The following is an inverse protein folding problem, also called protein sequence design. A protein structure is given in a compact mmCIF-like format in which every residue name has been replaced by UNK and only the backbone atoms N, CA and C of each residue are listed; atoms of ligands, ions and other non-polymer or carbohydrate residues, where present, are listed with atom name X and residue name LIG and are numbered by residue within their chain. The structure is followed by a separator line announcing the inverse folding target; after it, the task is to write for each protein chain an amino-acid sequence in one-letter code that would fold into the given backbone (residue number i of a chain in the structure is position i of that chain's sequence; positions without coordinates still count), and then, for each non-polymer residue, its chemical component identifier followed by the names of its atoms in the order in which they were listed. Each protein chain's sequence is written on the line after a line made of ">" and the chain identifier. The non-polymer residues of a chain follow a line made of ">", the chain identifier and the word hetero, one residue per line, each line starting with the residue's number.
data_IF_944720410674
#
_entry.id   IF_944720410674
#
_cell.length_a   1.000
_cell.length_b   1.000
_cell.length_c   1.000
_cell.angle_alpha   90.00
_cell.angle_beta   90.00
_cell.angle_gamma   90.00
#
_symmetry.space_group_name_H-M   'P 1'
#
loop_
_entity.id
_entity.type
_entity.pdbx_description
1 polymer ?
#
# COMPACT_ATOMS: atom_id res chain seq x y z
N UNK A 1 -25.87 2.22 -12.14
CA UNK A 1 -25.57 1.23 -11.17
C UNK A 1 -24.55 1.80 -10.52
N UNK A 2 -24.11 1.63 -9.17
CA UNK A 2 -22.74 2.03 -8.47
C UNK A 2 -22.04 1.16 -8.55
N UNK A 3 -20.77 1.77 -9.43
CA UNK A 3 -19.62 0.84 -9.48
C UNK A 3 -19.02 1.15 -7.99
N UNK A 4 -18.30 -0.23 -7.58
CA UNK A 4 -17.74 -0.27 -6.38
C UNK A 4 -16.07 0.75 -7.10
N UNK A 5 -15.93 1.28 -6.20
CA UNK A 5 -14.92 1.98 -5.99
C UNK A 5 -13.50 1.51 -4.98
N UNK A 6 -12.06 1.45 -5.16
CA UNK A 6 -10.83 1.04 -4.22
C UNK A 6 -9.91 1.94 -4.16
N UNK A 7 -9.89 2.98 -2.98
CA UNK A 7 -8.59 3.72 -3.07
C UNK A 7 -7.58 2.77 -2.47
N UNK A 8 -6.67 2.90 -2.81
CA UNK A 8 -5.26 2.30 -2.70
C UNK A 8 -4.23 3.09 -2.21
N UNK A 9 -3.84 2.97 -1.20
CA UNK A 9 -3.04 3.84 -0.13
C UNK A 9 -1.60 2.98 -0.09
N UNK A 10 -0.50 4.19 -0.29
CA UNK A 10 0.90 3.38 0.50
C UNK A 10 0.62 3.91 1.31
N UNK A 11 1.01 3.58 2.52
CA UNK A 11 1.41 4.07 4.37
C UNK A 11 2.64 5.20 4.05
N UNK A 12 2.29 5.81 5.36
CA UNK A 12 2.99 7.17 5.16
C UNK A 12 4.74 6.78 5.57
N UNK A 13 5.50 7.73 5.70
CA UNK A 13 6.97 7.71 5.81
C UNK A 13 6.97 7.10 7.47
N UNK A 14 8.17 6.27 7.25
CA UNK A 14 9.00 5.72 8.46
C UNK A 14 10.54 6.11 8.35
N UNK A 15 10.70 6.05 10.16
CA UNK A 15 12.84 6.19 9.69
C UNK A 15 13.44 5.47 8.97
N UNK A 16 12.86 4.23 8.65
CA UNK A 16 13.12 3.45 7.92
C UNK A 16 12.91 3.23 6.26
N UNK A 17 12.08 4.27 6.07
CA UNK A 17 11.58 4.71 4.91
C UNK A 17 13.01 5.92 4.44
N UNK A 18 13.31 6.90 5.53
CA UNK A 18 13.98 8.03 5.66
C UNK A 18 15.40 7.78 5.47
N UNK A 19 15.98 6.85 6.18
CA UNK A 19 17.11 6.51 5.81
C UNK A 19 17.61 5.16 4.82
N UNK A 20 16.70 5.10 4.01
CA UNK A 20 16.80 4.17 2.85
C UNK A 20 16.75 2.39 3.28
N UNK A 21 16.40 2.16 4.35
CA UNK A 21 16.29 0.65 4.59
C UNK A 21 15.19 -0.01 4.29
N UNK A 22 15.95 -1.22 3.65
CA UNK A 22 13.99 -1.96 3.39
C UNK A 22 13.10 -2.38 5.27
N UNK A 23 11.89 -2.45 5.17
CA UNK A 23 11.27 -2.78 6.06
C UNK A 23 10.89 -4.46 5.83
N UNK A 24 9.97 -4.31 4.82
CA UNK A 24 9.38 -5.72 4.87
C UNK A 24 8.09 -5.64 5.52
N UNK A 25 8.61 -7.06 6.32
CA UNK A 25 7.71 -7.41 7.43
C UNK A 25 7.46 -6.93 8.84
N UNK A 26 8.78 -6.53 8.95
CA UNK A 26 9.39 -5.79 10.13
C UNK A 26 8.56 -4.48 10.75
N UNK A 27 8.00 -4.61 11.75
CA UNK A 27 6.57 -3.82 12.33
C UNK A 27 7.38 -2.08 12.76
N UNK A 28 7.34 -1.21 11.89
CA UNK A 28 8.41 -0.07 12.13
C UNK A 28 6.76 0.76 12.15
N UNK A 29 6.67 1.65 13.25
CA UNK A 29 5.51 2.68 12.99
C UNK A 29 5.81 4.19 12.28
N UNK A 30 4.98 5.28 11.88
CA UNK A 30 5.00 5.84 11.41
C UNK A 30 5.99 6.81 11.90
N UNK A 31 6.75 7.50 11.56
CA UNK A 31 7.23 9.12 11.54
C UNK A 31 6.36 10.14 12.01
N UNK A 32 6.79 11.27 12.40
CA UNK A 32 5.86 12.61 12.39
C UNK A 32 5.73 12.91 10.63
N UNK A 33 6.32 12.83 10.43
CA UNK A 33 6.23 13.65 8.78
C UNK A 33 5.01 12.48 8.19
N UNK A 34 5.37 11.45 8.55
CA UNK A 34 4.31 10.18 8.00
C UNK A 34 2.67 10.42 8.31
N UNK A 35 2.59 10.88 9.90
CA UNK A 35 1.36 11.13 10.31
C UNK A 35 0.80 12.51 9.70
N UNK A 36 1.70 13.34 9.47
CA UNK A 36 1.34 14.42 8.64
C UNK A 36 0.83 14.39 7.32
N UNK A 37 1.94 13.58 6.18
CA UNK A 37 1.12 13.01 5.57
C UNK A 37 -0.27 12.24 5.25
N UNK A 38 -0.73 11.38 6.15
CA UNK A 38 -1.65 11.22 6.20
C UNK A 38 -3.10 11.71 6.82
N UNK A 39 -2.72 13.07 7.26
CA UNK A 39 -3.80 14.27 7.54
C UNK A 39 -4.06 14.69 5.98
N UNK A 40 -3.16 14.80 5.52
CA UNK A 40 -3.17 15.61 3.69
C UNK A 40 -3.54 14.65 3.02
N UNK A 41 -3.18 13.54 2.93
CA UNK A 41 -4.30 12.60 2.21
C UNK A 41 -5.86 12.98 2.29
N UNK A 42 -6.24 12.74 3.96
CA UNK A 42 -7.06 12.39 4.49
C UNK A 42 -8.26 13.63 4.55
N UNK A 43 -7.32 15.08 4.81
CA UNK A 43 -8.48 16.33 4.17
C UNK A 43 -8.43 16.16 2.48
N UNK A 44 -7.59 16.15 1.54
CA UNK A 44 -8.16 16.15 0.27
C UNK A 44 -8.73 14.97 -0.16
N UNK A 45 -9.27 13.79 0.49
CA UNK A 45 -9.99 12.74 0.32
C UNK A 45 -11.46 13.33 0.93
N UNK A 46 -11.60 14.45 1.71
CA UNK A 46 -13.12 15.06 1.96
C UNK A 46 -13.26 16.08 1.25
N UNK A 47 -12.38 16.25 0.15
CA UNK A 47 -12.91 17.92 -1.42
C UNK A 47 -12.99 16.32 -2.04
N UNK A 48 -12.71 15.49 -2.62
CA UNK A 48 -13.02 14.48 -3.85
C UNK A 48 -14.65 13.91 -3.69
N UNK A 49 -15.34 13.51 -4.23
CA UNK A 49 -16.57 12.87 -4.68
C UNK A 49 -16.45 11.51 -5.28
N UNK A 50 -15.33 10.97 -4.04
CA UNK A 50 -14.95 9.12 -4.11
C UNK A 50 -15.89 8.42 -3.69
N UNK A 51 -16.99 9.06 -2.30
CA UNK A 51 -17.59 8.30 -1.57
C UNK A 51 -17.02 7.03 -0.71
N UNK A 52 -15.87 7.05 -0.57
CA UNK A 52 -15.53 6.34 0.51
C UNK A 52 -16.54 5.80 1.94
N UNK A 53 -16.61 4.61 1.92
CA UNK A 53 -17.58 4.08 3.27
C UNK A 53 -17.08 3.20 4.09
N UNK A 54 -15.47 2.83 3.74
CA UNK A 54 -14.73 2.16 5.03
C UNK A 54 -13.32 1.88 4.75
N UNK A 55 -12.61 2.06 6.08
CA UNK A 55 -11.38 2.10 5.54
C UNK A 55 -10.70 0.66 6.25
N UNK A 56 -9.58 -0.07 5.47
CA UNK A 56 -8.93 -1.69 5.68
C UNK A 56 -7.31 -1.65 5.61
N UNK A 57 -6.58 -1.96 6.63
CA UNK A 57 -4.89 -1.66 6.38
C UNK A 57 -4.38 -3.54 6.71
N UNK A 58 -3.35 -3.41 6.31
CA UNK A 58 -2.44 -4.93 6.46
C UNK A 58 -2.20 -5.31 7.88
N UNK A 59 -2.36 -4.22 8.86
CA UNK A 59 -2.34 -4.65 10.49
C UNK A 59 -0.80 -3.95 11.08
N UNK A 60 0.10 -3.92 10.02
CA UNK A 60 1.62 -3.48 10.41
C UNK A 60 1.32 -2.08 10.89
N UNK A 61 1.88 -1.40 12.10
CA UNK A 61 1.98 -0.25 12.69
C UNK A 61 2.01 0.89 11.62
N UNK A 62 2.86 0.81 10.70
CA UNK A 62 3.22 1.96 9.74
C UNK A 62 1.49 2.12 9.01
N UNK A 63 0.61 1.15 8.50
CA UNK A 63 -0.33 0.87 7.61
C UNK A 63 -1.73 0.93 8.23
N UNK A 64 -1.76 0.55 9.71
CA UNK A 64 -2.70 0.56 10.62
C UNK A 64 -2.61 1.94 11.10
N UNK A 65 -1.72 3.06 11.39
CA UNK A 65 -1.62 4.03 12.07
C UNK A 65 -1.88 4.96 11.06
N UNK A 66 -2.13 4.84 9.38
CA UNK A 66 -2.15 5.88 8.48
C UNK A 66 -3.80 5.65 8.00
N UNK A 67 -3.88 4.48 8.26
CA UNK A 67 -5.72 4.03 8.34
C UNK A 67 -6.11 4.26 9.48
N UNK A 68 -6.33 4.64 10.57
CA UNK A 68 -6.51 5.17 12.09
C UNK A 68 -6.60 6.66 11.82
N UNK A 69 -5.92 7.36 10.56
CA UNK A 69 -5.61 8.56 11.20
C UNK A 69 -6.36 8.86 10.09
N UNK A 70 -6.69 8.27 8.61
CA UNK A 70 -7.44 8.84 7.29
C UNK A 70 -9.05 8.21 8.30
N UNK A 71 -9.54 7.11 9.12
CA UNK A 71 -10.72 6.36 8.96
C UNK A 71 -11.30 8.22 9.79
N UNK A 72 -10.12 8.87 11.07
CA UNK A 72 -11.30 9.14 12.07
C UNK A 72 -11.46 10.73 11.06
N UNK A 73 -10.14 11.23 10.51
CA UNK A 73 -10.50 12.37 9.77
C UNK A 73 -11.71 12.56 8.77
N UNK A 74 -11.80 11.27 8.32
CA UNK A 74 -13.04 10.89 7.45
C UNK A 74 -14.52 10.52 7.91
N UNK A 75 -14.29 10.39 9.74
CA UNK A 75 -15.50 9.79 10.19
C UNK A 75 -15.60 8.18 9.77
N UNK A 76 -15.00 7.80 9.12
CA UNK A 76 -15.62 6.43 8.61
C UNK A 76 -14.80 4.88 9.83
N UNK A 77 -15.56 4.07 9.36
CA UNK A 77 -15.08 2.58 10.38
C UNK A 77 -13.96 2.14 9.94
N UNK A 78 -12.99 1.94 10.68
CA UNK A 78 -11.71 1.08 10.31
C UNK A 78 -11.86 -0.08 10.65
N UNK A 79 -12.14 -1.07 9.17
CA UNK A 79 -12.34 -2.83 9.61
C UNK A 79 -10.73 -3.64 9.74
N UNK A 80 -10.77 -4.58 10.65
CA UNK A 80 -10.22 -5.42 10.72
C UNK A 80 -8.78 -5.99 10.10
N UNK A 81 -7.69 -5.81 10.31
CA UNK A 81 -6.83 -5.85 9.39
C UNK A 81 -6.85 -7.17 8.13
N UNK A 82 -6.38 -7.11 7.07
CA UNK A 82 -6.46 -8.45 6.56
C UNK A 82 -4.60 -8.63 6.27
N UNK A 83 -4.60 -9.72 6.34
CA UNK A 83 -3.04 -10.91 6.45
C UNK A 83 -2.54 -10.39 5.27
N UNK A 84 -4.01 -10.63 4.02
CA UNK A 84 -2.93 -10.25 2.51
C UNK A 84 -2.65 -9.15 2.01
N UNK A 85 -2.80 -8.23 2.70
CA UNK A 85 -2.38 -6.77 2.67
C UNK A 85 -0.97 -6.82 3.08
N UNK A 86 -0.19 -7.71 3.29
CA UNK A 86 0.97 -7.11 4.10
C UNK A 86 2.19 -6.96 3.41
N UNK A 87 3.24 -6.19 3.34
CA UNK A 87 4.47 -6.16 2.60
C UNK A 87 4.70 -7.24 2.36
N UNK A 88 5.46 -7.28 1.22
CA UNK A 88 7.00 -8.14 0.73
C UNK A 88 7.58 -8.76 1.97
N UNK A 89 7.60 -9.91 2.65
CA UNK A 89 9.01 -10.61 3.24
C UNK A 89 10.07 -10.18 2.35
N UNK A 90 11.14 -9.92 3.18
CA UNK A 90 12.45 -9.71 2.51
C UNK A 90 13.16 -9.96 3.46
N UNK A 91 13.24 -11.00 4.27
CA UNK A 91 13.91 -12.12 5.21
C UNK A 91 15.04 -11.40 5.75
N UNK A 92 15.99 -12.15 5.60
CA UNK A 92 17.37 -11.38 6.65
C UNK A 92 17.92 -9.70 6.23
N UNK A 93 17.66 -9.52 5.01
CA UNK A 93 18.12 -8.43 4.67
C UNK A 93 16.87 -7.05 5.03
N UNK A 94 16.01 -7.92 5.79
CA UNK A 94 15.18 -5.89 6.61
C UNK A 94 15.75 -5.64 7.45
N UNK A 95 16.12 -4.16 7.56
CA UNK A 95 16.46 -3.16 8.16
C UNK A 95 18.20 -2.80 7.64
N UNK A 96 18.21 -3.61 6.41
CA UNK A 96 19.32 -3.20 6.02
C UNK A 96 19.55 -2.33 4.57
N UNK A 97 20.17 -1.03 5.05
CA UNK A 97 20.61 -0.25 3.90
C UNK A 97 21.10 -0.89 3.00
N UNK A 98 21.08 0.15 1.25
CA UNK A 98 21.94 0.01 -0.12
C UNK A 98 23.10 -0.54 0.39
N UNK A 99 24.10 0.21 1.04
CA UNK A 99 25.30 -0.08 1.47
C UNK A 99 25.95 -1.99 1.99
N UNK A 100 24.64 -1.60 2.86
CA UNK A 100 25.04 -2.67 3.95
C UNK A 100 24.43 -3.64 3.49
N UNK A 101 24.01 -3.97 2.87
CA UNK A 101 23.40 -5.22 2.00
C UNK A 101 23.82 -5.89 0.84
N UNK A 102 24.41 -4.62 0.10
CA UNK A 102 25.34 -5.06 -0.98
C UNK A 102 26.67 -5.43 -0.13
N UNK A 103 27.58 -5.13 1.23
CA UNK A 103 28.34 -5.40 1.76
C UNK A 103 28.26 -7.06 2.62
N UNK A 104 26.86 -7.16 2.23
CA UNK A 104 26.67 -8.72 3.38
C UNK A 104 26.65 -9.86 2.45
N UNK A 105 25.83 -9.31 1.77
CA UNK A 105 25.34 -10.31 0.47
C UNK A 105 25.78 -10.68 -0.99
N UNK A 106 26.42 -8.66 -1.39
CA UNK A 106 27.03 -9.08 -2.97
C UNK A 106 25.70 -8.31 -3.29
N UNK A 107 25.64 -7.93 -4.66
CA UNK A 107 24.92 -7.51 -5.20
C UNK A 107 23.68 -8.25 -6.13
N UNK A 108 23.67 -9.55 -6.14
CA UNK A 108 23.35 -10.19 -6.49
C UNK A 108 22.60 -10.58 -5.65
N UNK A 109 22.33 -10.27 -4.29
CA UNK A 109 21.76 -10.59 -3.04
C UNK A 109 19.83 -10.84 -3.42
N UNK A 110 19.61 -10.26 -4.45
CA UNK A 110 17.83 -10.86 -5.13
C UNK A 110 17.57 -12.05 -5.67
N UNK A 111 19.13 -12.69 -5.75
CA UNK A 111 18.77 -14.46 -6.28
C UNK A 111 18.92 -15.00 -5.30
N UNK A 112 19.48 -14.53 -3.92
CA UNK A 112 19.62 -15.65 -3.15
C UNK A 112 18.63 -16.21 -1.97
N UNK A 113 18.82 -17.23 -1.49
CA UNK A 113 17.56 -17.92 -0.82
C UNK A 113 17.70 -16.83 0.82
N UNK A 114 17.20 -15.57 0.86
CA UNK A 114 17.68 -15.19 1.78
C UNK A 114 16.63 -14.64 3.22
N UNK A 115 15.41 -15.89 2.27
CA UNK A 115 13.39 -15.30 3.28
C UNK A 115 12.89 -14.93 2.64
N UNK A 116 13.09 -13.81 0.99
CA UNK A 116 12.47 -12.96 0.28
C UNK A 116 11.57 -14.12 0.19
N UNK A 117 9.81 -13.48 0.05
CA UNK A 117 8.63 -14.04 -1.14
C UNK A 117 9.32 -13.35 -2.62
N UNK A 118 8.59 -13.85 -3.44
CA UNK A 118 9.11 -14.27 -4.67
C UNK A 118 8.00 -12.96 -5.08
N UNK A 119 8.16 -12.52 -6.47
CA UNK A 119 7.35 -11.72 -7.28
C UNK A 119 6.44 -12.25 -7.78
N UNK A 120 6.32 -13.69 -7.67
CA UNK A 120 5.07 -14.42 -8.07
C UNK A 120 4.16 -15.01 -7.10
N UNK A 121 4.34 -14.93 -5.78
CA UNK A 121 3.82 -15.22 -4.66
C UNK A 121 2.76 -13.98 -3.76
N UNK A 122 4.37 -13.00 -3.98
CA UNK A 122 3.41 -11.72 -3.82
C UNK A 122 2.25 -11.15 -4.71
N UNK A 123 1.97 -11.25 -6.27
CA UNK A 123 1.59 -10.90 -6.75
C UNK A 123 0.11 -11.47 -6.53
N UNK A 124 0.32 -12.93 -6.93
CA UNK A 124 -0.98 -14.30 -6.22
C UNK A 124 -1.74 -13.53 -4.89
N UNK A 125 -0.68 -12.87 -4.16
CA UNK A 125 -1.60 -12.95 -2.45
C UNK A 125 -2.30 -11.37 -2.80
N UNK A 126 -1.88 -10.60 -3.53
CA UNK A 126 -2.38 -9.11 -3.43
C UNK A 126 -3.54 -9.31 -4.37
N UNK A 127 -3.24 -9.93 -5.98
CA UNK A 127 -5.02 -10.03 -6.69
C UNK A 127 -5.85 -10.64 -5.56
N UNK A 128 -5.34 -11.82 -5.02
CA UNK A 128 -6.53 -12.43 -4.23
C UNK A 128 -7.36 -11.53 -2.82
N UNK A 129 -6.41 -11.11 -2.40
CA UNK A 129 -6.89 -9.97 -1.30
C UNK A 129 -7.30 -8.85 -1.76
N UNK A 130 -7.38 -8.39 -2.66
CA UNK A 130 -8.12 -7.57 -3.14
C UNK A 130 -9.32 -7.94 -3.67
N UNK A 131 -9.44 -8.66 -4.81
CA UNK A 131 -10.88 -9.71 -4.48
C UNK A 131 -11.45 -10.39 -4.02
N UNK A 132 -10.60 -10.47 -2.19
CA UNK A 132 -11.75 -11.05 -1.55
C UNK A 132 -12.19 -9.97 -0.53
N UNK A 133 -10.97 -8.54 -0.29
CA UNK A 133 -11.64 -7.47 0.04
C UNK A 133 -12.94 -6.99 -0.88
N UNK A 134 -12.84 -6.80 -2.18
CA UNK A 134 -13.97 -6.41 -3.22
C UNK A 134 -15.38 -6.96 -3.03
N UNK A 135 -15.09 -8.75 -2.76
CA UNK A 135 -15.96 -9.40 -3.00
C UNK A 135 -16.94 -9.01 -1.50
N UNK A 136 -16.50 -9.18 -0.32
CA UNK A 136 -16.52 -9.03 0.83
C UNK A 136 -17.66 -7.43 0.72
N UNK A 137 -17.25 -6.39 0.44
CA UNK A 137 -17.53 -4.65 0.25
C UNK A 137 -17.78 -4.20 -0.71
N UNK A 138 -18.92 -5.44 -1.56
CA UNK A 138 -19.11 -5.17 -3.13
C UNK A 138 -20.26 -3.72 -2.96
N UNK A 139 -20.99 -3.51 -2.05
CA UNK A 139 -21.83 -2.36 -2.17
C UNK A 139 -21.33 -1.26 -1.84
N UNK A 140 -20.22 -1.38 -1.69
CA UNK A 140 -19.43 -0.04 -0.83
C UNK A 140 -17.87 -0.07 -1.31
N UNK A 141 -17.72 1.45 -1.26
CA UNK A 141 -16.08 2.01 -1.57
C UNK A 141 -15.27 1.58 -0.48
N UNK A 142 -14.11 1.22 -0.55
CA UNK A 142 -13.16 1.28 0.46
C UNK A 142 -12.13 1.85 -0.33
N UNK A 143 -11.28 2.74 1.30
CA UNK A 143 -9.79 2.15 1.23
C UNK A 143 -9.16 1.43 1.76
N UNK A 144 -7.86 0.97 0.94
CA UNK A 144 -6.99 0.06 1.42
C UNK A 144 -5.70 0.66 1.79
N UNK A 145 -5.25 0.72 2.83
CA UNK A 145 -3.47 1.36 3.04
C UNK A 145 -3.09 0.36 3.24
N UNK A 146 -1.66 0.18 2.29
CA UNK A 146 -0.69 -1.20 2.19
C UNK A 146 0.60 -0.74 1.84
N UNK A 147 1.49 -1.04 1.29
CA UNK A 147 2.65 -1.04 1.17
C UNK A 147 3.54 -0.85 -0.63
N UNK A 148 4.50 -0.27 -0.34
CA UNK A 148 5.00 0.03 -1.62
C UNK A 148 5.32 -1.51 -2.77
N UNK A 149 6.08 -2.96 -2.75
CA UNK A 149 5.91 -3.70 -3.05
C UNK A 149 4.91 -4.43 -3.21
N UNK A 150 3.47 -4.52 -2.41
CA UNK A 150 2.50 -5.03 -2.74
C UNK A 150 1.54 -4.39 -3.51
N UNK A 151 2.01 -3.02 -4.10
CA UNK A 151 1.19 -2.24 -4.53
C UNK A 151 1.37 -2.75 -5.73
N UNK A 152 2.63 -2.35 -6.11
CA UNK A 152 3.18 -2.26 -7.19
C UNK A 152 3.01 -3.65 -8.00
N UNK A 153 3.29 -5.18 -7.33
CA UNK A 153 2.75 -6.19 -8.04
C UNK A 153 1.23 -6.12 -7.87
N UNK A 154 0.47 -5.56 -7.96
CA UNK A 154 -1.07 -5.63 -7.54
C UNK A 154 -1.18 -4.98 -9.26
N UNK A 155 -0.53 -3.96 -9.41
CA UNK A 155 -0.88 -2.93 -10.29
C UNK A 155 -0.44 -3.54 -11.55
N UNK A 156 1.03 -4.55 -11.62
CA UNK A 156 1.18 -5.21 -12.62
C UNK A 156 0.00 -6.03 -12.96
N UNK A 157 -0.25 -6.93 -12.02
CA UNK A 157 -1.65 -8.00 -12.26
C UNK A 157 -3.05 -7.24 -12.71
N UNK A 158 -2.93 -6.44 -12.38
CA UNK A 158 -4.19 -5.52 -13.05
C UNK A 158 -3.77 -4.56 -14.39
N UNK A 159 -3.22 -4.36 -14.75
CA UNK A 159 -2.61 -3.42 -15.67
C UNK A 159 -1.53 -3.53 -16.77
N UNK A 160 -0.48 -4.60 -16.29
CA UNK A 160 0.89 -4.89 -16.87
C UNK A 160 1.66 -4.70 -16.05
N UNK A 161 2.74 -4.82 -17.14
CA UNK A 161 4.29 -4.42 -16.54
C UNK A 161 4.63 -3.02 -16.83
N UNK A 162 3.91 -2.53 -17.31
CA UNK A 162 4.51 -0.76 -17.81
C UNK A 162 3.80 0.54 -16.29
N UNK A 163 3.37 -0.22 -15.03
CA UNK A 163 2.71 0.02 -13.97
C UNK A 163 3.93 -0.05 -12.86
N UNK A 164 4.91 -1.18 -13.26
CA UNK A 164 5.88 -1.27 -12.63
C UNK A 164 6.65 -0.28 -11.53
N UNK A 165 6.59 0.96 -11.36
CA UNK A 165 7.04 2.16 -11.10
C UNK A 165 7.49 2.19 -9.70
N UNK A 166 7.89 3.65 -9.00
CA UNK A 166 8.28 3.45 -7.46
C UNK A 166 6.84 4.24 -7.11
N UNK A 167 6.18 3.50 -6.39
CA UNK A 167 5.15 3.98 -5.47
C UNK A 167 5.33 4.83 -4.31
N UNK A 168 4.99 6.36 -4.85
CA UNK A 168 5.38 7.11 -3.46
C UNK A 168 4.42 6.53 -1.65
N UNK A 169 5.51 6.96 -0.90
CA UNK A 169 4.85 7.08 0.35
C UNK A 169 3.14 7.72 0.21
N UNK A 170 2.45 7.58 0.81
CA UNK A 170 1.26 8.27 0.93
C UNK A 170 0.65 8.30 -0.72
N UNK A 171 1.32 7.94 -1.99
CA UNK A 171 0.62 7.89 -2.85
C UNK A 171 -0.88 6.82 -2.73
N UNK A 172 -1.86 7.88 -4.08
CA UNK A 172 -3.09 7.14 -3.72
C UNK A 172 -3.33 6.76 -5.14
N UNK A 173 -4.17 5.47 -5.12
CA UNK A 173 -4.65 5.09 -6.19
C UNK A 173 -5.76 4.63 -6.34
N UNK A 174 -7.05 5.37 -7.36
CA UNK A 174 -8.45 4.95 -7.10
C UNK A 174 -8.21 3.86 -8.10
N UNK A 175 -9.55 2.34 -8.36
CA UNK A 175 -9.81 1.80 -9.31
C UNK A 175 -11.35 2.03 -9.14
N UNK A 176 -11.83 1.56 -10.35
CA UNK A 176 -13.65 1.11 -10.51
C UNK A 176 -13.57 -0.08 -10.87
N UNK A 177 -14.88 -0.70 -10.28
CA UNK A 177 -15.09 -1.87 -11.06
C UNK A 177 -15.54 -2.00 -12.13
N UNK A 178 -15.31 -2.66 -13.30
CA UNK A 178 -16.28 -2.63 -14.69
C UNK A 178 -16.39 -4.18 -15.27
N UNK A 179 -17.61 -3.98 -16.24
CA UNK A 179 -17.19 -5.25 -16.54
C UNK A 179 -16.70 -6.08 -17.27
N UNK A 180 -15.64 -5.72 -17.16
CA UNK A 180 -14.10 -6.07 -17.66
C UNK A 180 -12.88 -6.26 -17.08
N UNK A 181 -13.04 -6.26 -15.21
CA UNK A 181 -12.23 -5.80 -14.58
C UNK A 181 -11.98 -4.68 -13.77
N UNK A 182 -10.75 -4.48 -12.92
CA UNK A 182 -10.55 -3.00 -12.78
C UNK A 182 -10.22 -1.65 -13.65
N UNK A 183 -10.48 -1.17 -13.33
CA UNK A 183 -10.02 0.58 -14.35
C UNK A 183 -9.29 1.02 -13.43
N UNK A 184 -8.46 2.19 -13.52
CA UNK A 184 -7.61 3.08 -13.04
C UNK A 184 -8.75 4.36 -13.15
N UNK A 185 -9.02 4.97 -11.85
CA UNK A 185 -9.35 6.71 -12.77
C UNK A 185 -8.28 7.53 -11.67
N UNK A 186 -7.48 7.08 -10.74
CA UNK A 186 -6.13 7.96 -10.63
C UNK A 186 -5.40 6.79 -10.43
N UNK A 187 -4.33 7.23 -10.36
CA UNK A 187 -2.94 6.42 -10.41
C UNK A 187 -1.30 7.05 -9.93
N UNK A 188 -1.36 6.62 -8.97
CA UNK A 188 -0.12 6.84 -8.02
C UNK A 188 0.11 8.02 -7.92
N UNK A 189 -0.83 8.87 -7.30
CA UNK A 189 -1.16 10.37 -6.59
C UNK A 189 -0.07 10.53 -6.00
N UNK A 190 0.62 11.68 -6.14
CA UNK A 190 1.29 12.23 -4.14
C UNK A 190 0.64 13.52 -4.37
N UNK A 191 0.28 14.46 -5.56
CA UNK A 191 -0.08 16.10 -5.47
C UNK A 191 -0.15 16.62 -3.71
N UNK A 192 -0.52 16.27 -2.98
CA UNK A 192 -0.96 16.39 -1.66
C UNK A 192 0.25 15.89 -0.35
N UNK A 193 1.36 15.64 -0.94
CA UNK A 193 2.37 15.55 -0.15
C UNK A 193 3.68 15.74 -0.91
N UNK A 194 3.77 16.32 -1.90
CA UNK A 194 4.50 17.28 -2.99
C UNK A 194 4.45 18.88 -2.50
N UNK A 195 5.35 18.98 -1.16
CA UNK A 195 5.21 20.46 -0.98
C UNK A 195 6.64 21.11 -0.62
#
# INVERSE_FOLDING_TARGET
>A
MKHQRIGLVRHGLTDWNAAGRIQGQTDIPLNNRGREQALLLAHRLKDEDYNFDLVISSGLKRAEETATIIAAELGLPLLEPHEGLLERAFGVVEGTTAAEREEKWGADWRSQALGQESDAELRERAAAALEQIAERTRDQNVLIVSHGSWLAQLFISLFGEECSGHIGNLSFTVIERSDAGWKPLLFNCSAHVES
#
